data_IF_521648578722
#
_entry.id   IF_521648578722
#
_cell.length_a   1.000
_cell.length_b   1.000
_cell.length_c   1.000
_cell.angle_alpha   90.00
_cell.angle_beta   90.00
_cell.angle_gamma   90.00
#
_symmetry.space_group_name_H-M   'P 1'
#
loop_
_entity.id
_entity.type
_entity.pdbx_description
1 polymer ?
#
# COMPACT_ATOMS: atom_id res chain seq x y z
N UNK A 1 -7.39 16.92 6.79
CA UNK A 1 -7.87 16.21 8.11
C UNK A 1 -8.84 17.18 9.26
N UNK A 2 -9.24 16.82 9.76
CA UNK A 2 -9.80 17.37 11.05
C UNK A 2 -9.34 17.47 12.28
N UNK A 3 -8.57 16.07 12.58
CA UNK A 3 -8.15 15.53 13.27
C UNK A 3 -6.61 15.12 12.98
N UNK A 4 -5.09 15.63 13.69
CA UNK A 4 -3.89 15.36 13.26
C UNK A 4 -3.41 14.09 14.89
N UNK A 5 -2.71 12.80 14.32
CA UNK A 5 -2.07 12.16 15.25
C UNK A 5 -0.65 12.36 15.10
N UNK A 6 0.41 13.46 16.03
CA UNK A 6 1.10 13.49 15.75
C UNK A 6 2.28 12.84 16.82
N UNK A 7 3.81 12.48 16.18
CA UNK A 7 4.78 11.92 17.15
C UNK A 7 5.61 13.56 17.31
N UNK A 8 5.83 13.90 18.29
CA UNK A 8 6.86 14.47 18.73
C UNK A 8 8.11 14.14 20.12
N UNK A 9 9.06 14.89 20.07
CA UNK A 9 9.42 14.99 21.35
C UNK A 9 9.51 15.85 22.08
N UNK A 10 9.27 15.36 23.42
CA UNK A 10 9.04 16.38 24.79
C UNK A 10 10.16 16.66 24.92
N UNK A 11 10.10 18.05 26.27
CA UNK A 11 11.50 18.29 26.95
C UNK A 11 12.68 17.29 27.46
N UNK A 12 12.57 16.05 27.87
CA UNK A 12 13.12 15.15 28.06
C UNK A 12 13.68 14.34 26.96
N UNK A 13 13.60 14.82 25.57
CA UNK A 13 13.61 14.13 24.52
C UNK A 13 12.80 12.73 23.90
N UNK A 14 11.54 12.61 25.16
CA UNK A 14 10.87 11.07 24.88
C UNK A 14 10.30 11.33 23.61
N UNK A 15 9.69 10.45 22.88
CA UNK A 15 9.23 10.57 21.43
C UNK A 15 7.46 10.57 22.74
N UNK A 16 6.40 11.11 22.29
CA UNK A 16 5.03 10.76 22.94
C UNK A 16 4.35 11.32 22.07
N UNK A 17 3.25 10.92 21.33
CA UNK A 17 2.03 10.82 20.26
C UNK A 17 0.72 12.11 20.98
N UNK A 18 0.71 12.87 20.42
CA UNK A 18 -0.80 14.16 20.62
C UNK A 18 -1.67 13.80 19.79
N UNK A 19 -2.59 14.37 19.96
CA UNK A 19 -4.07 15.12 18.91
C UNK A 19 -4.09 16.15 19.06
N UNK A 20 -4.12 16.77 17.12
CA UNK A 20 -4.15 17.95 17.41
C UNK A 20 -5.05 18.43 16.12
N UNK A 21 -6.22 19.40 16.44
CA UNK A 21 -6.84 19.68 16.29
C UNK A 21 -6.89 20.57 14.51
N UNK A 22 -7.96 20.51 13.69
CA UNK A 22 -7.86 21.74 12.56
C UNK A 22 -7.98 22.98 13.45
N UNK A 23 -7.70 23.82 13.11
CA UNK A 23 -7.96 25.07 13.65
C UNK A 23 -7.41 25.80 14.71
N UNK A 24 -6.33 24.51 15.54
CA UNK A 24 -5.40 25.50 16.62
C UNK A 24 -4.70 26.34 15.79
N UNK A 25 -4.20 27.02 16.38
CA UNK A 25 -3.43 28.06 16.23
C UNK A 25 -2.05 28.22 16.02
N UNK A 26 -1.44 28.23 14.75
CA UNK A 26 -0.17 27.87 14.21
C UNK A 26 -0.33 26.60 13.67
N UNK A 27 -1.40 25.91 13.26
CA UNK A 27 -1.47 24.29 12.48
C UNK A 27 -2.40 24.81 11.17
N UNK A 28 -1.36 24.38 10.73
CA UNK A 28 -1.93 24.52 9.14
C UNK A 28 -1.15 23.07 8.28
N UNK A 29 -2.18 22.70 7.13
CA UNK A 29 -1.69 21.28 6.64
C UNK A 29 -2.02 21.36 4.80
N UNK A 30 -0.94 22.10 4.13
CA UNK A 30 -1.05 22.13 2.94
C UNK A 30 -1.14 20.89 2.33
N UNK A 31 -1.85 20.75 0.89
CA UNK A 31 -1.73 19.65 0.02
C UNK A 31 -0.60 19.28 -0.45
N UNK A 32 -0.05 18.47 -0.36
CA UNK A 32 1.16 18.22 -1.70
C UNK A 32 0.18 17.17 -3.15
N UNK A 33 0.78 18.42 -3.78
CA UNK A 33 -0.16 17.77 -5.21
C UNK A 33 1.06 17.56 -6.00
N UNK A 34 0.43 16.88 -7.31
CA UNK A 34 1.17 16.16 -8.23
C UNK A 34 1.90 14.85 -8.08
N UNK A 35 0.76 14.21 -6.90
CA UNK A 35 1.73 12.57 -6.97
C UNK A 35 0.74 11.74 -8.18
N UNK A 36 1.59 11.10 -8.58
CA UNK A 36 1.42 10.17 -9.90
C UNK A 36 0.09 9.05 -9.45
N UNK A 37 0.37 8.39 -8.16
CA UNK A 37 -0.34 7.18 -7.83
C UNK A 37 -1.09 7.62 -6.23
N UNK A 38 -2.40 6.72 -5.65
CA UNK A 38 -2.79 7.45 -4.76
C UNK A 38 -3.64 8.39 -4.89
N UNK A 39 -3.82 8.87 -6.31
CA UNK A 39 -4.22 10.47 -5.95
C UNK A 39 -5.61 10.87 -5.24
N UNK A 40 -6.47 9.70 -4.76
CA UNK A 40 -7.94 9.88 -4.37
C UNK A 40 -7.17 9.71 -2.42
N UNK A 41 -6.72 9.71 -2.66
CA UNK A 41 -5.83 9.69 -1.15
C UNK A 41 -4.67 10.83 -1.09
N UNK A 42 -5.51 11.74 -0.44
CA UNK A 42 -4.52 13.26 0.28
C UNK A 42 -3.62 12.96 0.80
N UNK A 43 -2.12 13.49 0.59
CA UNK A 43 -1.35 13.79 0.95
C UNK A 43 -1.19 15.28 1.51
N UNK A 44 -0.83 15.25 2.85
CA UNK A 44 -0.20 16.78 2.80
C UNK A 44 0.97 16.77 3.59
N UNK A 45 1.52 18.44 4.38
CA UNK A 45 2.44 18.27 4.90
C UNK A 45 1.60 18.54 6.52
N UNK A 46 2.41 18.68 7.51
CA UNK A 46 1.67 19.26 9.10
C UNK A 46 2.99 20.07 9.50
N UNK A 47 2.54 21.62 9.27
CA UNK A 47 3.23 22.56 9.71
C UNK A 47 2.88 23.40 10.88
N UNK A 48 3.84 22.98 11.98
CA UNK A 48 3.23 23.57 13.17
C UNK A 48 4.45 25.01 13.80
N UNK A 49 3.76 25.78 13.97
CA UNK A 49 3.97 27.25 14.38
C UNK A 49 4.01 27.47 16.06
N UNK A 50 4.81 27.30 16.70
CA UNK A 50 4.21 27.38 18.18
C UNK A 50 2.75 26.66 18.48
N UNK A 51 2.63 25.80 18.41
CA UNK A 51 1.12 24.99 18.24
C UNK A 51 0.76 24.68 19.92
N UNK A 52 0.16 25.40 20.99
CA UNK A 52 0.03 25.02 22.06
C UNK A 52 -1.28 23.52 21.81
N UNK A 53 -0.53 22.20 22.45
CA UNK A 53 -1.46 21.20 22.29
C UNK A 53 -1.79 20.93 23.99
N UNK A 54 -2.97 20.61 24.68
CA UNK A 54 -3.34 20.55 25.78
C UNK A 54 -2.92 19.46 26.24
N UNK A 55 -2.60 19.23 27.64
CA UNK A 55 -2.34 17.81 28.15
C UNK A 55 -3.38 16.72 27.98
N UNK A 56 -4.64 17.12 27.62
CA UNK A 56 -5.95 16.10 27.18
C UNK A 56 -5.24 15.40 26.39
N UNK A 57 -4.66 15.81 25.63
CA UNK A 57 -4.82 15.96 23.77
C UNK A 57 -3.58 15.04 23.53
N UNK A 58 -2.74 14.42 24.80
CA UNK A 58 -1.44 13.66 24.68
C UNK A 58 -1.67 12.39 25.27
N UNK A 59 -1.15 11.66 24.26
CA UNK A 59 -1.42 9.80 24.37
C UNK A 59 -0.76 9.91 25.93
N UNK A 60 -1.49 9.34 27.30
CA UNK A 60 -0.74 9.52 28.66
C UNK A 60 0.09 7.95 28.31
N UNK A 61 -0.28 6.85 27.99
CA UNK A 61 0.79 5.33 27.83
C UNK A 61 2.07 5.37 26.96
N UNK A 62 1.61 6.48 25.91
CA UNK A 62 2.83 6.19 24.99
C UNK A 62 4.26 6.86 25.13
N UNK A 63 5.18 6.05 25.40
CA UNK A 63 6.72 7.16 25.48
C UNK A 63 7.59 5.93 24.58
N UNK A 64 8.24 6.64 24.08
CA UNK A 64 9.46 5.89 22.93
C UNK A 64 8.78 5.79 21.50
N UNK A 65 9.65 5.03 20.68
CA UNK A 65 9.14 4.09 19.06
C UNK A 65 7.70 3.47 19.18
N UNK A 66 7.37 2.87 20.32
CA UNK A 66 6.64 1.63 20.53
C UNK A 66 4.99 1.98 20.32
N UNK A 67 4.65 3.44 20.32
CA UNK A 67 3.58 3.74 19.53
C UNK A 67 3.24 4.07 18.54
N UNK A 68 4.22 4.88 17.62
CA UNK A 68 4.00 4.61 15.83
C UNK A 68 4.37 3.63 15.19
N UNK A 69 5.49 2.34 15.83
CA UNK A 69 5.74 1.26 15.89
C UNK A 69 3.78 0.36 15.70
N UNK A 70 3.55 0.75 16.79
CA UNK A 70 2.52 -0.67 16.68
C UNK A 70 1.31 -0.31 15.67
N UNK A 71 1.35 1.75 15.41
CA UNK A 71 0.03 1.65 13.95
C UNK A 71 0.54 1.17 13.04
N UNK A 72 2.62 1.46 12.39
CA UNK A 72 2.98 1.14 11.05
C UNK A 72 2.61 -0.44 11.53
N UNK A 73 2.79 -1.38 12.35
CA UNK A 73 2.65 -2.94 12.30
C UNK A 73 1.31 -2.96 11.88
N UNK A 74 0.00 -2.49 12.46
CA UNK A 74 -1.21 -2.91 12.38
C UNK A 74 -0.95 -2.54 10.65
N UNK A 75 -1.48 -1.28 10.08
CA UNK A 75 -1.36 -0.68 8.90
C UNK A 75 -0.61 -1.42 7.94
N UNK A 76 0.97 -2.12 8.11
CA UNK A 76 1.05 -3.15 6.66
C UNK A 76 0.88 -4.55 6.52
N UNK A 77 -0.18 -5.16 7.97
CA UNK A 77 -0.47 -6.16 7.67
C UNK A 77 -2.05 -5.99 6.45
N UNK A 78 -2.70 -4.47 6.88
CA UNK A 78 -3.52 -4.46 5.65
C UNK A 78 -2.78 -4.10 4.53
N UNK A 79 -2.04 -3.54 4.44
CA UNK A 79 -1.49 -2.86 2.89
C UNK A 79 -1.33 -4.22 2.40
N UNK A 80 -0.63 -5.32 3.35
CA UNK A 80 -0.14 -6.69 2.01
C UNK A 80 -0.87 -7.15 1.78
N UNK A 81 -2.37 -7.37 1.94
CA UNK A 81 -3.66 -7.67 1.48
C UNK A 81 -4.17 -7.12 0.61
N UNK A 82 -4.22 -5.34 0.71
CA UNK A 82 -4.58 -4.94 -0.55
C UNK A 82 -3.70 -4.30 -1.89
N UNK A 83 -2.43 -4.98 -1.59
CA UNK A 83 -1.63 -5.14 -2.95
C UNK A 83 -1.75 -6.43 -3.80
N UNK A 84 -1.69 -7.79 -2.87
CA UNK A 84 -2.30 -8.56 -3.70
C UNK A 84 -4.08 -8.67 -4.79
N UNK A 85 -5.15 -7.99 -3.47
CA UNK A 85 -6.07 -7.58 -4.53
C UNK A 85 -6.18 -6.71 -5.98
N UNK A 86 -5.38 -5.73 -5.83
CA UNK A 86 -4.43 -5.18 -6.58
C UNK A 86 -3.80 -6.15 -7.97
N UNK A 87 -3.08 -7.08 -7.45
CA UNK A 87 -2.90 -7.64 -8.31
C UNK A 87 -3.65 -9.29 -8.64
N UNK A 88 -4.68 -9.28 -8.02
CA UNK A 88 -5.95 -10.10 -8.83
C UNK A 88 -6.31 -9.69 -10.23
N UNK A 89 -7.08 -7.94 -9.76
CA UNK A 89 -7.46 -7.19 -10.91
C UNK A 89 -6.74 -7.05 -12.06
N UNK A 90 -5.32 -7.05 -11.86
CA UNK A 90 -4.31 -6.73 -12.43
C UNK A 90 -4.21 -8.03 -13.58
N UNK A 91 -4.58 -9.00 -13.10
CA UNK A 91 -4.38 -10.56 -13.56
C UNK A 91 -5.70 -10.91 -13.98
N UNK A 92 -6.55 -10.63 -13.84
CA UNK A 92 -8.14 -10.80 -14.22
C UNK A 92 -8.06 -10.05 -15.74
N UNK A 93 -7.60 -9.23 -15.43
CA UNK A 93 -8.06 -8.02 -17.09
C UNK A 93 -6.80 -8.55 -17.56
N UNK A 94 -6.04 -8.91 -17.80
CA UNK A 94 -4.91 -9.71 -18.61
C UNK A 94 -5.25 -10.36 -19.06
N UNK A 95 -5.88 -11.61 -17.86
CA UNK A 95 -6.19 -12.51 -18.57
C UNK A 95 -7.31 -12.88 -19.39
N UNK A 96 -8.23 -12.39 -19.28
CA UNK A 96 -9.69 -11.98 -20.08
C UNK A 96 -8.67 -10.97 -21.59
N UNK A 97 -7.88 -9.74 -21.59
CA UNK A 97 -7.68 -9.67 -22.27
C UNK A 97 -6.95 -10.39 -23.73
N UNK A 98 -5.91 -11.27 -22.97
CA UNK A 98 -5.33 -11.93 -23.66
C UNK A 98 -5.66 -13.28 -24.57
N UNK A 99 -7.07 -13.75 -24.14
CA UNK A 99 -8.34 -14.55 -24.83
C UNK A 99 -8.77 -14.06 -25.62
N UNK A 100 -9.11 -12.82 -25.80
CA UNK A 100 -9.86 -11.92 -26.57
C UNK A 100 -9.00 -11.43 -27.47
N UNK A 101 -7.75 -11.00 -27.17
CA UNK A 101 -6.93 -10.25 -28.39
C UNK A 101 -6.58 -11.15 -29.16
N UNK A 102 -6.98 -10.75 -30.45
CA UNK A 102 -6.08 -12.34 -31.40
C UNK A 102 -5.18 -10.77 -32.02
N UNK A 103 -4.00 -11.97 -32.64
CA UNK A 103 -3.19 -11.43 -33.36
C UNK A 103 -2.38 -12.45 -34.34
N UNK A 104 -2.16 -12.72 -35.78
CA UNK A 104 -1.47 -13.67 -36.43
C UNK A 104 -2.35 -14.68 -36.63
N UNK A 105 -3.96 -14.75 -36.76
CA UNK A 105 -4.58 -15.39 -36.51
C UNK A 105 -5.22 -16.26 -35.31
N UNK A 106 -4.87 -16.07 -34.30
CA UNK A 106 -4.75 -16.54 -32.88
C UNK A 106 -4.85 -15.96 -31.62
N UNK A 107 -5.34 -16.02 -30.38
CA UNK A 107 -5.65 -15.34 -29.14
C UNK A 107 -4.34 -15.31 -29.51
N UNK A 108 -3.73 -14.03 -28.14
CA UNK A 108 -2.55 -13.47 -27.67
C UNK A 108 -2.15 -14.89 -26.33
N UNK A 109 -3.17 -15.61 -25.90
CA UNK A 109 -3.25 -16.59 -25.05
C UNK A 109 -2.46 -17.87 -25.55
N UNK A 110 -2.51 -18.28 -26.51
CA UNK A 110 -1.84 -19.15 -27.70
C UNK A 110 -0.95 -18.92 -27.30
N UNK A 111 -0.03 -18.18 -26.75
CA UNK A 111 1.69 -17.76 -26.72
C UNK A 111 2.04 -18.32 -25.78
N UNK A 112 3.39 -18.90 -25.51
CA UNK A 112 3.24 -19.60 -24.37
C UNK A 112 4.44 -18.88 -23.35
N UNK A 113 5.03 -17.62 -23.97
CA UNK A 113 5.76 -16.51 -23.07
C UNK A 113 4.12 -15.83 -22.42
N UNK A 114 3.41 -15.61 -22.96
CA UNK A 114 1.79 -15.22 -22.39
C UNK A 114 1.66 -16.34 -20.90
N UNK A 115 1.60 -17.52 -21.73
CA UNK A 115 0.82 -18.59 -20.65
C UNK A 115 1.89 -18.85 -19.30
N UNK A 116 3.19 -18.48 -20.23
CA UNK A 116 4.24 -18.43 -18.30
C UNK A 116 3.90 -17.17 -18.02
N UNK A 117 3.77 -16.04 -17.90
CA UNK A 117 3.14 -15.20 -17.17
C UNK A 117 2.37 -14.89 -16.50
N UNK A 118 0.72 -15.31 -17.12
CA UNK A 118 -0.14 -15.72 -16.00
C UNK A 118 -0.03 -17.02 -15.13
N UNK A 119 1.08 -17.73 -15.39
CA UNK A 119 1.15 -18.92 -13.92
C UNK A 119 2.12 -18.32 -13.35
N UNK A 120 3.16 -17.71 -13.67
CA UNK A 120 3.92 -16.98 -12.59
C UNK A 120 3.12 -16.18 -11.52
N UNK A 121 2.23 -14.93 -12.41
CA UNK A 121 1.75 -14.55 -11.50
C UNK A 121 0.33 -14.68 -10.64
N UNK A 122 -0.22 -16.16 -11.41
CA UNK A 122 -1.46 -16.47 -9.95
C UNK A 122 -0.14 -17.40 -9.55
N UNK A 123 0.80 -18.09 -9.29
CA UNK A 123 1.24 -18.53 -8.53
C UNK A 123 1.94 -17.61 -7.17
N UNK A 124 2.43 -16.32 -7.84
CA UNK A 124 2.35 -15.37 -6.50
C UNK A 124 1.56 -15.25 -5.76
N UNK A 125 0.37 -14.94 -6.26
CA UNK A 125 -0.84 -14.19 -5.62
C UNK A 125 -1.00 -15.30 -4.73
N UNK A 126 -1.19 -16.25 -5.02
CA UNK A 126 -1.46 -17.94 -4.61
C UNK A 126 -0.88 -17.81 -3.26
N UNK A 127 0.58 -17.74 -3.28
CA UNK A 127 1.36 -18.00 -1.86
C UNK A 127 1.13 -16.44 -1.37
N UNK A 128 1.27 -15.43 -1.60
CA UNK A 128 1.17 -14.55 -1.03
C UNK A 128 0.03 -13.97 -0.24
N UNK A 129 -1.82 -14.85 -0.88
CA UNK A 129 -2.46 -14.51 -0.41
C UNK A 129 -2.61 -15.89 1.05
N UNK A 130 -1.63 -17.31 0.66
CA UNK A 130 -1.78 -17.71 1.60
C UNK A 130 -0.59 -17.88 3.13
N UNK A 131 0.08 -16.68 2.73
CA UNK A 131 1.20 -15.82 3.37
C UNK A 131 0.42 -14.80 4.58
N UNK A 132 -0.36 -13.86 3.67
CA UNK A 132 -0.94 -12.53 4.52
C UNK A 132 -2.15 -13.71 5.33
N UNK A 133 -3.09 -14.61 5.24
CA UNK A 133 -3.68 -15.42 5.81
C UNK A 133 -3.27 -16.50 7.24
N UNK A 134 -1.85 -17.14 6.88
CA UNK A 134 -1.65 -17.50 8.23
C UNK A 134 -0.62 -16.03 9.00
N UNK A 135 -0.57 -14.89 8.54
CA UNK A 135 -0.48 -14.12 9.34
C UNK A 135 -1.52 -13.18 10.34
N UNK A 136 -2.59 -13.57 9.82
CA UNK A 136 -3.88 -12.69 10.57
C UNK A 136 -4.22 -14.19 11.16
N UNK A 137 -4.00 -15.23 11.23
CA UNK A 137 -4.22 -16.35 12.44
C UNK A 137 -2.89 -16.45 13.47
N UNK A 138 -1.83 -16.43 13.24
CA UNK A 138 -0.56 -15.87 13.90
C UNK A 138 -0.68 -13.90 14.88
N UNK A 139 -1.15 -13.43 14.30
CA UNK A 139 -2.25 -11.98 14.91
C UNK A 139 -3.01 -12.22 16.23
N UNK A 140 -4.44 -13.21 15.16
CA UNK A 140 -5.08 -13.32 16.44
C UNK A 140 -4.41 -14.51 17.46
N UNK A 141 -3.78 -15.07 17.07
CA UNK A 141 -2.90 -16.62 18.36
C UNK A 141 -1.68 -15.29 19.15
N UNK A 142 -1.87 -14.05 18.97
CA UNK A 142 -0.92 -13.30 19.61
C UNK A 142 1.00 -14.09 19.00
N UNK A 143 1.03 -14.66 17.84
CA UNK A 143 2.19 -15.03 18.05
C UNK A 143 3.05 -14.36 16.88
N UNK A 144 2.56 -13.44 16.49
CA UNK A 144 2.76 -12.85 14.67
C UNK A 144 4.13 -11.95 15.55
N UNK A 145 5.41 -11.60 15.32
CA UNK A 145 6.65 -10.98 15.16
C UNK A 145 6.00 -9.30 14.09
N UNK A 146 6.87 -8.33 14.69
CA UNK A 146 6.95 -8.05 13.87
C UNK A 146 7.73 -7.69 12.07
N UNK A 147 8.55 -8.74 12.65
CA UNK A 147 9.55 -9.03 11.41
C UNK A 147 8.64 -9.89 9.93
N UNK A 148 7.75 -10.45 10.74
CA UNK A 148 6.65 -11.48 9.54
C UNK A 148 5.85 -10.56 9.06
N UNK A 149 5.42 -9.42 9.90
CA UNK A 149 4.51 -8.58 9.49
C UNK A 149 5.69 -7.47 7.77
N UNK A 150 6.02 -7.12 8.28
CA UNK A 150 7.00 -6.34 7.45
C UNK A 150 7.67 -7.37 6.46
N UNK A 151 8.17 -8.61 6.40
CA UNK A 151 8.29 -9.56 5.43
C UNK A 151 6.72 -9.78 4.34
N UNK A 152 6.31 -10.03 5.39
CA UNK A 152 4.79 -9.87 4.02
C UNK A 152 4.63 -8.67 3.23
N UNK A 153 4.50 -7.42 4.03
CA UNK A 153 4.01 -5.87 3.54
C UNK A 153 4.99 -6.05 2.20
N UNK A 154 6.18 -6.51 2.56
CA UNK A 154 7.43 -6.19 1.24
C UNK A 154 7.52 -7.36 -0.04
N UNK A 155 6.83 -8.55 0.28
CA UNK A 155 6.96 -9.43 -0.31
C UNK A 155 5.47 -9.36 -1.40
N UNK A 156 4.15 -8.75 -0.60
CA UNK A 156 3.24 -8.67 -1.36
C UNK A 156 3.11 -7.34 -2.06
N UNK A 157 3.46 -6.52 -1.66
CA UNK A 157 3.67 -5.21 -2.77
C UNK A 157 5.14 -5.10 -3.91
N UNK A 158 5.58 -6.16 -3.49
CA UNK A 158 7.04 -6.18 -4.36
C UNK A 158 6.49 -6.98 -5.56
N UNK A 159 5.96 -7.91 -5.19
CA UNK A 159 5.41 -8.69 -6.31
C UNK A 159 3.93 -8.63 -6.65
N UNK A 160 2.87 -7.97 -6.21
CA UNK A 160 1.65 -7.21 -6.66
C UNK A 160 2.36 -5.99 -7.88
N UNK A 161 3.07 -5.11 -7.85
CA UNK A 161 3.99 -4.14 -8.46
C UNK A 161 4.59 -5.19 -9.66
N UNK A 162 5.28 -6.20 -9.69
CA UNK A 162 5.88 -6.97 -10.75
C UNK A 162 4.83 -7.50 -11.82
N UNK A 163 3.73 -7.72 -10.94
CA UNK A 163 1.93 -8.47 -11.67
C UNK A 163 1.91 -7.40 -11.95
N UNK A 164 1.79 -6.15 -12.34
CA UNK A 164 1.28 -5.14 -12.68
C UNK A 164 2.08 -5.13 -13.73
N UNK A 165 3.24 -4.77 -13.93
CA UNK A 165 3.73 -4.42 -14.93
C UNK A 165 4.00 -5.76 -16.03
N UNK A 166 3.68 -6.79 -15.57
CA UNK A 166 3.85 -8.44 -16.64
C UNK A 166 2.11 -7.69 -17.28
N UNK A 167 1.18 -7.78 -16.56
CA UNK A 167 0.05 -7.37 -17.10
C UNK A 167 0.02 -6.26 -18.54
N UNK A 168 0.93 -5.07 -17.74
CA UNK A 168 0.56 -3.99 -18.65
C UNK A 168 1.47 -4.43 -19.25
N UNK A 169 2.43 -5.50 -19.99
CA UNK A 169 3.06 -5.47 -20.58
C UNK A 169 2.69 -6.45 -22.11
N UNK A 170 1.71 -7.40 -21.25
CA UNK A 170 0.76 -8.71 -22.15
C UNK A 170 -0.11 -7.70 -22.97
N UNK A 171 -1.00 -6.29 -22.68
CA UNK A 171 -1.59 -5.43 -23.00
C UNK A 171 -1.21 -4.58 -23.90
N UNK A 172 0.19 -4.40 -24.28
CA UNK A 172 0.87 -3.86 -25.48
C UNK A 172 0.65 -2.59 -25.23
N UNK A 173 0.46 -1.37 -26.38
CA UNK A 173 -0.39 0.04 -25.81
C UNK A 173 -1.44 0.03 -25.40
N UNK A 174 -2.51 -0.90 -24.98
CA UNK A 174 -3.83 -1.20 -24.56
C UNK A 174 -3.54 -0.50 -23.03
N UNK A 175 -2.65 -1.58 -22.28
CA UNK A 175 -1.46 -1.41 -21.15
C UNK A 175 -1.51 0.28 -20.19
N UNK A 176 -1.39 1.01 -21.31
CA UNK A 176 -1.46 2.43 -21.36
C UNK A 176 -2.58 3.32 -20.83
N UNK A 177 -3.36 2.80 -21.48
CA UNK A 177 -4.55 3.28 -21.33
C UNK A 177 -5.30 3.31 -19.83
N UNK A 178 -6.17 4.56 -19.39
CA UNK A 178 -6.89 3.79 -18.00
C UNK A 178 -8.04 3.23 -18.47
N UNK A 179 -8.49 3.36 -19.79
CA UNK A 179 -9.52 2.20 -19.56
C UNK A 179 -9.42 0.89 -19.66
N UNK A 180 -7.99 0.42 -20.17
CA UNK A 180 -8.34 -0.95 -19.34
C UNK A 180 -7.71 -1.43 -17.68
N UNK A 181 -7.64 -0.39 -16.83
CA UNK A 181 -7.76 0.05 -16.02
C UNK A 181 -6.15 -0.71 -14.93
N UNK A 182 -5.33 -1.20 -16.19
CA UNK A 182 -3.84 -1.98 -15.13
C UNK A 182 -3.00 -0.74 -15.20
N UNK A 183 -2.54 0.30 -15.69
CA UNK A 183 -2.04 1.24 -15.74
C UNK A 183 -2.12 2.42 -14.39
N UNK A 184 -3.32 2.61 -14.01
CA UNK A 184 -3.45 2.51 -12.65
C UNK A 184 -3.31 2.26 -11.51
N UNK A 185 -3.69 0.82 -11.59
CA UNK A 185 -3.30 -0.64 -10.47
C UNK A 185 -1.47 0.08 -10.04
N UNK A 186 -0.80 -0.36 -11.99
CA UNK A 186 0.40 -0.05 -11.72
C UNK A 186 1.28 1.71 -10.79
N UNK A 187 0.60 2.64 -11.30
CA UNK A 187 0.83 3.87 -10.47
C UNK A 187 0.72 3.68 -9.24
N UNK A 188 -0.24 3.04 -8.81
CA UNK A 188 -0.69 2.91 -7.65
C UNK A 188 0.06 2.20 -6.63
N UNK A 189 0.53 1.11 -7.38
CA UNK A 189 1.55 0.15 -6.64
C UNK A 189 2.79 0.69 -6.44
N UNK A 190 3.47 1.37 -7.23
CA UNK A 190 4.58 2.54 -7.25
C UNK A 190 4.75 2.83 -5.52
N UNK A 191 3.69 3.49 -5.53
CA UNK A 191 3.59 4.36 -3.99
C UNK A 191 3.28 3.27 -3.15
N UNK A 192 2.18 2.30 -3.05
CA UNK A 192 2.27 0.86 -1.97
C UNK A 192 3.54 0.56 -1.67
N UNK A 193 4.33 0.26 -2.92
CA UNK A 193 5.61 -0.35 -2.28
C UNK A 193 6.64 0.19 -1.84
N UNK A 194 6.50 1.84 -1.73
CA UNK A 194 7.37 2.51 -1.20
C UNK A 194 6.69 2.76 -0.27
N UNK A 195 5.85 2.98 0.18
CA UNK A 195 5.19 4.10 1.50
C UNK A 195 5.59 2.98 2.74
N UNK A 196 5.34 3.19 4.32
CA UNK A 196 5.41 2.21 5.52
C UNK A 196 6.70 1.47 5.05
N UNK A 197 7.74 1.64 4.73
CA UNK A 197 9.11 0.86 4.96
C UNK A 197 9.03 -0.40 4.22
#
# INVERSE_FOLDING_TARGET
>A
ADVFVVWAKDDEGAIRGFVLEKGFKGLTAPKIEGKVGLRSSITGEIVMDEVFCPEENAFPEVRGLKGPFTCLNSARYGIAWGALGAAEDCWHRARQYVLDRKQFGKPLAANQLIQKKLADMQTEITLGLQGCLRLGRMKDEGTASVEITSIMKRNSCGKALDIARMARDMMGGNGISDEFGVARHLVNLEVVNTYEG
#
